data_IF_533476359826
#
_entry.id   IF_533476359826
#
_cell.length_a   1.000
_cell.length_b   1.000
_cell.length_c   1.000
_cell.angle_alpha   90.00
_cell.angle_beta   90.00
_cell.angle_gamma   90.00
#
_symmetry.space_group_name_H-M   'P 1'
#
loop_
_entity.id
_entity.type
_entity.pdbx_description
1 polymer ?
#
# COMPACT_ATOMS: atom_id res chain seq x y z
N UNK A 1 16.19 8.90 -6.00
CA UNK A 1 14.96 8.77 -6.44
C UNK A 1 14.64 6.84 -5.82
N UNK A 2 15.77 6.27 -6.62
CA UNK A 2 15.53 4.72 -6.69
C UNK A 2 15.71 4.04 -4.97
N UNK A 3 16.34 4.54 -4.29
CA UNK A 3 16.68 4.17 -2.79
C UNK A 3 15.36 4.62 -2.12
N UNK A 4 14.52 5.20 -1.93
CA UNK A 4 13.36 6.45 -0.88
C UNK A 4 11.94 5.00 -1.71
N UNK A 5 12.22 4.98 -2.72
CA UNK A 5 10.57 4.42 -3.54
C UNK A 5 11.14 2.48 -3.92
N UNK A 6 11.89 2.24 -3.07
CA UNK A 6 12.66 0.55 -3.41
C UNK A 6 11.69 -0.40 -3.00
N UNK A 7 11.31 -0.01 -1.33
CA UNK A 7 10.22 -1.08 -1.00
C UNK A 7 8.49 -0.81 -1.39
N UNK A 8 8.22 0.41 -1.85
CA UNK A 8 7.17 0.64 -2.52
C UNK A 8 6.83 -0.15 -3.93
N UNK A 9 7.96 0.36 -4.06
CA UNK A 9 8.54 -0.46 -6.00
C UNK A 9 8.28 -1.73 -6.07
N UNK A 10 8.89 -2.59 -5.02
CA UNK A 10 8.87 -3.90 -5.25
C UNK A 10 7.53 -4.78 -4.77
N UNK A 11 6.96 -4.23 -3.65
CA UNK A 11 5.21 -4.53 -3.14
C UNK A 11 4.86 -4.54 -4.21
N UNK A 12 4.68 -3.22 -4.49
CA UNK A 12 3.35 -3.15 -5.80
C UNK A 12 3.95 -3.71 -7.23
N UNK A 13 5.35 -3.97 -7.85
CA UNK A 13 6.00 -4.51 -8.71
C UNK A 13 5.11 -6.10 -8.60
N UNK A 14 5.11 -6.72 -7.68
CA UNK A 14 4.53 -7.81 -7.35
C UNK A 14 3.52 -7.93 -7.31
N UNK A 15 2.25 -6.97 -7.19
CA UNK A 15 0.81 -6.60 -7.67
C UNK A 15 0.88 -6.31 -9.03
N UNK A 16 1.57 -6.34 -9.56
CA UNK A 16 1.41 -5.46 -11.15
C UNK A 16 1.00 -4.44 -11.15
N UNK A 17 1.02 -3.36 -10.22
CA UNK A 17 0.17 -2.08 -10.46
C UNK A 17 1.39 -0.81 -10.31
N UNK A 18 2.78 -1.16 -10.27
CA UNK A 18 3.82 -0.34 -10.09
C UNK A 18 4.03 0.92 -11.60
N UNK A 19 3.83 1.64 -11.96
CA UNK A 19 3.42 2.31 -13.43
C UNK A 19 5.12 2.35 -13.73
N UNK A 20 5.41 1.42 -14.57
CA UNK A 20 6.45 1.39 -15.61
C UNK A 20 6.43 2.67 -16.05
N UNK A 21 7.85 3.35 -15.95
CA UNK A 21 8.18 4.53 -16.91
C UNK A 21 8.21 4.60 -18.63
N UNK A 22 8.95 3.27 -18.99
CA UNK A 22 8.85 2.82 -20.07
C UNK A 22 8.07 2.59 -21.38
N UNK A 23 7.78 3.33 -22.21
CA UNK A 23 6.42 3.26 -23.17
C UNK A 23 6.58 2.25 -24.32
N UNK A 24 8.69 1.80 -24.21
CA UNK A 24 8.58 0.50 -25.40
C UNK A 24 8.13 -0.80 -24.24
N UNK A 25 7.42 -0.97 -23.88
CA UNK A 25 7.33 -2.20 -23.31
C UNK A 25 6.76 -3.64 -23.86
N UNK A 26 7.69 -4.60 -24.19
CA UNK A 26 7.24 -6.30 -24.63
C UNK A 26 5.86 -6.40 -24.33
N UNK A 27 5.14 -6.76 -25.51
CA UNK A 27 3.83 -7.37 -25.23
C UNK A 27 3.94 -8.47 -24.19
N UNK A 28 4.86 -9.26 -24.09
CA UNK A 28 5.03 -10.08 -23.11
C UNK A 28 4.90 -9.62 -22.28
N UNK A 29 5.57 -8.60 -21.42
CA UNK A 29 5.39 -7.58 -19.92
C UNK A 29 4.20 -7.13 -20.09
N UNK A 30 3.39 -6.59 -20.36
CA UNK A 30 1.78 -5.91 -20.67
C UNK A 30 1.08 -7.58 -20.31
N UNK A 31 1.11 -8.53 -20.94
CA UNK A 31 0.68 -9.80 -20.98
C UNK A 31 0.88 -10.42 -19.21
N UNK A 32 1.67 -10.52 -18.68
CA UNK A 32 2.71 -10.84 -17.45
C UNK A 32 1.72 -9.85 -16.67
N UNK A 33 1.82 -8.78 -16.69
CA UNK A 33 1.28 -7.65 -15.85
C UNK A 33 -0.40 -7.82 -15.67
N UNK A 34 -0.83 -8.01 -16.59
CA UNK A 34 -2.46 -8.51 -16.66
C UNK A 34 -2.96 -9.34 -15.59
N UNK A 35 -1.68 -10.48 -15.97
CA UNK A 35 -1.52 -12.23 -15.31
C UNK A 35 -1.42 -11.90 -13.75
N UNK A 36 -1.05 -10.74 -13.51
CA UNK A 36 -0.61 -10.82 -11.74
C UNK A 36 -1.74 -9.73 -11.20
N UNK A 37 -2.74 -9.23 -11.88
CA UNK A 37 -3.60 -8.40 -11.80
C UNK A 37 -4.57 -9.25 -11.39
N UNK A 38 -4.97 -10.18 -12.66
CA UNK A 38 -6.06 -11.01 -12.35
C UNK A 38 -5.91 -12.39 -11.28
N UNK A 39 -4.60 -12.80 -11.67
CA UNK A 39 -4.47 -13.67 -9.87
C UNK A 39 -4.86 -12.77 -8.86
N UNK A 40 -4.10 -11.89 -8.79
CA UNK A 40 -4.56 -10.97 -7.27
C UNK A 40 -5.88 -10.75 -7.00
N UNK A 41 -6.57 -10.03 -7.92
CA UNK A 41 -8.38 -10.41 -7.79
C UNK A 41 -8.74 -11.91 -7.39
N UNK A 42 -8.59 -12.58 -8.32
CA UNK A 42 -8.93 -14.18 -8.23
C UNK A 42 -8.69 -14.44 -6.53
N UNK A 43 -7.46 -14.05 -5.92
CA UNK A 43 -7.07 -14.49 -4.56
C UNK A 43 -8.27 -13.96 -4.10
N UNK A 44 -8.23 -12.03 -3.97
CA UNK A 44 -9.01 -11.44 -2.89
C UNK A 44 -10.71 -12.00 -2.75
N UNK A 45 -11.38 -12.06 -4.24
CA UNK A 45 -12.42 -12.56 -4.13
C UNK A 45 -12.78 -13.99 -3.85
N UNK A 46 -11.44 -14.99 -3.68
CA UNK A 46 -11.87 -16.32 -3.43
C UNK A 46 -11.88 -16.03 -1.65
N UNK A 47 -11.53 -15.20 -1.28
CA UNK A 47 -11.79 -15.07 0.39
C UNK A 47 -12.81 -14.19 0.87
N UNK A 48 -13.36 -13.45 -0.36
CA UNK A 48 -14.10 -12.19 0.02
C UNK A 48 -15.99 -12.57 -0.24
N UNK A 49 -16.25 -13.82 -1.03
CA UNK A 49 -17.30 -14.33 -1.55
C UNK A 49 -17.61 -15.38 -0.59
N UNK A 50 -17.24 -16.38 -0.44
CA UNK A 50 -17.16 -17.56 0.40
C UNK A 50 -17.24 -16.42 2.17
N UNK A 51 -16.25 -15.31 2.42
CA UNK A 51 -16.28 -14.96 3.84
C UNK A 51 -17.63 -14.13 4.05
N UNK A 52 -18.33 -13.60 3.06
CA UNK A 52 -19.45 -13.26 2.97
C UNK A 52 -21.06 -13.63 3.12
N UNK A 53 -21.01 -14.64 2.27
CA UNK A 53 -21.96 -15.55 2.27
C UNK A 53 -21.73 -16.34 4.02
N UNK A 54 -20.82 -16.88 4.38
CA UNK A 54 -20.50 -17.47 5.81
C UNK A 54 -21.53 -16.54 6.66
N UNK A 55 -20.99 -14.96 6.63
CA UNK A 55 -21.63 -14.21 7.37
C UNK A 55 -23.51 -14.04 7.36
N UNK A 56 -23.85 -14.10 6.05
CA UNK A 56 -25.18 -14.28 5.89
C UNK A 56 -26.24 -15.03 6.66
N UNK A 57 -25.30 -16.73 6.47
CA UNK A 57 -25.88 -17.95 6.71
C UNK A 57 -25.62 -17.95 8.40
N UNK A 58 -24.55 -17.70 9.16
CA UNK A 58 -24.65 -17.64 10.55
C UNK A 58 -24.89 -17.44 11.50
N UNK A 59 -25.88 -18.16 11.98
CA UNK A 59 -27.17 -17.86 13.31
C UNK A 59 -26.78 -17.16 14.23
N UNK A 60 -25.70 -17.55 15.34
CA UNK A 60 -25.07 -16.94 15.91
C UNK A 60 -23.96 -15.63 16.30
N UNK A 61 -24.90 -14.45 16.71
CA UNK A 61 -24.33 -13.04 16.77
C UNK A 61 -23.12 -12.88 17.24
N UNK A 62 -22.78 -13.66 18.09
CA UNK A 62 -21.31 -13.66 18.51
C UNK A 62 -20.10 -13.76 17.15
N UNK A 63 -20.68 -14.48 16.58
CA UNK A 63 -19.54 -15.11 15.60
C UNK A 63 -19.57 -14.37 14.25
N UNK A 64 -20.55 -13.90 13.89
CA UNK A 64 -21.41 -12.55 12.85
C UNK A 64 -20.36 -12.21 13.07
N UNK A 65 -20.44 -10.88 14.44
CA UNK A 65 -19.69 -9.92 14.77
C UNK A 65 -17.98 -9.79 14.73
N UNK A 66 -17.95 -11.42 14.78
CA UNK A 66 -16.57 -11.86 15.17
C UNK A 66 -15.91 -11.82 14.05
N UNK A 67 -16.63 -11.55 12.73
CA UNK A 67 -16.16 -11.98 11.21
C UNK A 67 -16.14 -10.66 10.32
N UNK A 68 -17.13 -9.30 10.87
CA UNK A 68 -16.94 -8.63 10.36
C UNK A 68 -15.67 -7.41 10.24
N UNK A 69 -14.67 -7.28 11.14
CA UNK A 69 -13.33 -6.57 10.93
C UNK A 69 -12.88 -7.30 10.04
N UNK A 70 -12.84 -8.53 9.98
CA UNK A 70 -12.27 -9.17 8.50
C UNK A 70 -12.49 -8.95 6.85
N UNK A 71 -13.73 -9.25 7.37
CA UNK A 71 -14.97 -8.73 5.87
C UNK A 71 -14.45 -7.46 5.30
N UNK A 72 -14.53 -6.37 6.36
CA UNK A 72 -13.84 -5.08 6.01
C UNK A 72 -12.82 -4.89 5.71
N UNK A 73 -11.68 -5.47 6.32
CA UNK A 73 -9.98 -5.50 5.79
C UNK A 73 -10.43 -5.58 4.26
N UNK A 74 -10.74 -6.56 3.90
CA UNK A 74 -10.92 -7.81 2.71
C UNK A 74 -11.31 -7.03 1.57
N UNK A 75 -12.86 -6.16 1.78
CA UNK A 75 -13.39 -4.90 1.01
C UNK A 75 -12.71 -4.11 0.96
N UNK A 76 -12.08 -3.63 1.99
CA UNK A 76 -11.30 -2.32 1.84
C UNK A 76 -9.54 -2.61 1.12
N UNK A 77 -9.70 -3.74 0.87
CA UNK A 77 -8.07 -3.97 0.34
C UNK A 77 -8.54 -4.60 -1.42
N UNK A 78 -9.73 -4.57 -1.30
CA UNK A 78 -10.24 -5.11 -2.94
C UNK A 78 -10.37 -3.22 -3.24
N UNK A 79 -11.17 -2.69 -2.52
CA UNK A 79 -11.35 -1.12 -3.12
C UNK A 79 -9.89 -0.30 -3.29
N UNK A 80 -9.31 -0.53 -2.38
CA UNK A 80 -8.06 -0.13 -2.86
C UNK A 80 -6.94 -0.43 -3.86
N UNK A 81 -6.85 -1.80 -4.05
CA UNK A 81 -6.43 -1.89 -5.17
C UNK A 81 -7.31 -1.85 -6.49
N UNK A 82 -8.21 -1.99 -6.59
CA UNK A 82 -9.34 -1.02 -7.89
C UNK A 82 -8.80 0.66 -7.94
N UNK A 83 -8.67 0.94 -6.75
CA UNK A 83 -8.31 2.57 -7.15
C UNK A 83 -6.80 2.94 -7.64
N UNK A 84 -6.12 1.97 -7.21
CA UNK A 84 -4.64 1.77 -7.31
C UNK A 84 -4.31 1.86 -9.22
N UNK A 85 -4.94 0.49 -9.80
CA UNK A 85 -5.54 0.30 -10.80
C UNK A 85 -5.95 1.60 -12.08
N UNK A 86 -7.43 2.00 -11.63
CA UNK A 86 -7.76 3.23 -12.50
C UNK A 86 -7.01 4.65 -11.98
N UNK A 87 -6.07 4.99 -11.29
CA UNK A 87 -5.80 6.11 -10.64
C UNK A 87 -4.47 5.88 -11.20
N UNK A 88 -3.95 4.80 -11.73
CA UNK A 88 -2.44 4.29 -12.30
C UNK A 88 -1.54 5.87 -12.77
N UNK A 89 -2.28 6.37 -14.15
CA UNK A 89 -1.57 7.46 -14.80
C UNK A 89 -1.81 8.70 -14.10
N UNK A 90 -2.50 8.71 -12.94
CA UNK A 90 -2.15 10.09 -12.21
C UNK A 90 -0.69 9.14 -10.63
N UNK A 91 -0.94 8.53 -10.43
CA UNK A 91 0.20 8.36 -9.76
C UNK A 91 1.56 8.22 -10.78
N UNK A 92 1.18 7.88 -12.19
CA UNK A 92 2.27 7.97 -12.41
C UNK A 92 2.79 9.45 -12.87
N UNK A 93 1.93 10.19 -13.33
CA UNK A 93 2.27 12.08 -12.98
C UNK A 93 2.69 12.41 -12.07
N UNK A 94 2.34 11.95 -10.62
CA UNK A 94 2.60 12.47 -9.25
C UNK A 94 4.19 12.23 -9.48
N UNK A 95 4.52 10.91 -9.16
CA UNK A 95 6.26 10.30 -9.80
C UNK A 95 6.88 10.80 -10.29
N UNK A 96 6.41 11.02 -11.77
CA UNK A 96 7.03 11.78 -11.98
C UNK A 96 7.75 13.28 -12.02
N UNK A 97 6.68 13.92 -11.46
CA UNK A 97 6.93 15.25 -10.86
C UNK A 97 8.04 15.34 -9.82
N UNK A 98 7.52 14.34 -9.08
CA UNK A 98 8.68 14.11 -7.46
C UNK A 98 10.12 13.61 -8.45
N UNK A 99 10.26 12.74 -9.57
CA UNK A 99 11.42 12.86 -9.80
C UNK A 99 12.23 14.45 -10.67
N UNK A 100 11.11 14.73 -11.94
CA UNK A 100 11.94 16.28 -11.92
C UNK A 100 11.92 17.12 -11.19
N UNK A 101 11.58 17.00 -9.72
CA UNK A 101 12.50 17.70 -8.75
C UNK A 101 13.58 17.81 -7.83
N UNK A 102 13.78 16.07 -7.82
CA UNK A 102 14.70 15.91 -7.68
C UNK A 102 15.97 16.21 -8.37
N UNK A 103 15.92 15.90 -9.63
CA UNK A 103 16.87 16.71 -10.89
C UNK A 103 16.96 17.78 -11.08
N UNK A 104 16.51 18.51 -10.43
CA UNK A 104 16.10 20.48 -10.63
C UNK A 104 16.96 20.92 -9.76
N UNK A 105 17.01 20.26 -8.37
CA UNK A 105 17.21 20.81 -6.98
C UNK A 105 18.74 20.92 -7.15
N UNK A 106 19.50 22.60 -7.41
CA UNK A 106 21.04 22.29 -7.48
C UNK A 106 21.37 22.87 -6.27
N UNK A 107 20.83 23.28 -4.78
CA UNK A 107 21.06 23.52 -3.88
C UNK A 107 21.55 22.42 -3.05
N UNK A 108 22.52 22.32 -2.78
CA UNK A 108 23.02 20.93 -1.48
C UNK A 108 22.25 20.96 -0.04
N UNK A 109 21.93 22.10 -0.03
CA UNK A 109 20.87 22.38 1.74
C UNK A 109 19.46 21.66 1.33
N UNK A 110 19.04 22.24 0.12
CA UNK A 110 17.60 21.94 -0.49
C UNK A 110 17.84 20.65 -0.35
N UNK A 111 18.70 19.99 -1.70
CA UNK A 111 19.24 18.52 -1.07
C UNK A 111 18.90 17.73 -0.15
N UNK A 112 19.15 18.15 0.67
CA UNK A 112 19.58 17.51 1.60
C UNK A 112 18.50 17.39 2.69
N UNK A 113 17.62 18.14 2.82
CA UNK A 113 16.14 18.58 2.90
C UNK A 113 15.66 17.40 2.78
N UNK A 114 15.27 17.70 1.18
CA UNK A 114 14.93 16.42 0.57
C UNK A 114 15.10 15.10 1.19
N UNK A 115 16.26 14.73 1.11
CA UNK A 115 16.28 13.38 0.94
C UNK A 115 16.14 12.90 2.83
N UNK A 116 16.20 13.83 3.64
CA UNK A 116 16.22 13.81 5.09
C UNK A 116 14.75 13.55 5.26
N UNK A 117 13.56 14.04 4.60
CA UNK A 117 12.47 13.78 4.18
C UNK A 117 11.85 12.70 4.09
N UNK A 118 12.72 12.52 2.97
CA UNK A 118 12.30 10.95 2.37
C UNK A 118 12.90 9.40 3.28
N UNK A 119 13.90 9.64 4.08
CA UNK A 119 14.42 8.79 4.54
C UNK A 119 13.21 8.50 6.04
N UNK A 120 13.06 9.51 6.46
CA UNK A 120 11.51 9.31 7.41
C UNK A 120 10.55 8.95 6.91
N UNK A 121 10.32 8.94 6.07
CA UNK A 121 8.87 8.35 5.26
C UNK A 121 9.38 7.10 4.55
N UNK A 122 10.53 6.78 4.35
CA UNK A 122 11.17 5.37 4.47
C UNK A 122 10.80 4.36 5.54
N UNK A 123 11.22 4.97 6.07
CA UNK A 123 11.15 4.44 8.03
C UNK A 123 10.11 4.35 8.44
N UNK A 124 9.06 5.06 8.12
CA UNK A 124 7.56 4.79 8.29
C UNK A 124 6.89 3.62 7.42
N UNK A 125 7.36 3.78 6.50
CA UNK A 125 6.27 2.70 5.62
C UNK A 125 7.13 1.17 5.99
N UNK A 126 8.50 1.28 6.05
CA UNK A 126 9.10 -0.03 6.66
C UNK A 126 8.30 -0.73 8.09
N UNK A 127 8.60 -0.12 9.14
CA UNK A 127 7.59 -0.03 10.51
C UNK A 127 6.47 -0.03 9.82
N UNK A 128 5.21 0.32 9.36
CA UNK A 128 4.23 0.07 9.00
C UNK A 128 4.30 -1.31 8.38
N UNK A 129 4.91 -1.61 7.09
CA UNK A 129 5.28 -2.93 6.77
C UNK A 129 5.85 -4.34 7.50
N UNK A 130 6.33 -4.37 8.68
CA UNK A 130 6.88 -5.31 9.44
C UNK A 130 5.50 -5.20 10.19
N UNK A 131 4.89 -4.30 11.24
CA UNK A 131 3.45 -4.58 11.47
C UNK A 131 2.99 -5.31 10.77
N UNK A 132 2.38 -4.95 9.46
CA UNK A 132 1.60 -5.37 9.00
C UNK A 132 1.68 -7.06 8.42
N UNK A 133 2.81 -7.13 8.18
CA UNK A 133 3.18 -8.40 7.68
C UNK A 133 3.20 -9.39 9.55
N UNK A 134 3.83 -8.88 10.30
CA UNK A 134 3.41 -9.19 11.48
C UNK A 134 2.18 -9.41 12.36
N UNK A 135 1.53 -8.77 12.68
CA UNK A 135 0.31 -8.71 12.66
C UNK A 135 -0.92 -9.85 11.96
N UNK A 136 -0.96 -9.44 10.88
CA UNK A 136 -1.46 -10.01 9.72
C UNK A 136 -1.39 -12.20 9.60
N UNK A 137 0.13 -12.46 9.35
CA UNK A 137 0.78 -13.97 9.55
C UNK A 137 0.46 -14.08 10.97
N UNK A 138 0.46 -13.51 11.94
CA UNK A 138 0.03 -14.45 13.21
C UNK A 138 -1.21 -14.59 13.55
N UNK A 139 -1.97 -13.31 12.77
CA UNK A 139 -3.50 -14.01 13.35
C UNK A 139 -4.02 -15.12 12.14
N UNK A 140 -3.34 -15.46 11.07
CA UNK A 140 -3.97 -16.47 9.95
C UNK A 140 -3.04 -17.55 10.07
N UNK A 141 -1.76 -17.39 10.79
CA UNK A 141 -1.05 -18.82 10.74
C UNK A 141 -1.45 -19.39 12.11
N UNK A 142 -1.17 -18.64 13.06
CA UNK A 142 -1.45 -18.66 14.85
C UNK A 142 -2.36 -19.30 15.35
N UNK A 143 -3.34 -18.29 15.03
CA UNK A 143 -4.64 -18.58 15.68
C UNK A 143 -5.88 -20.01 15.49
N UNK A 144 -5.60 -20.45 14.33
CA UNK A 144 -6.01 -21.49 13.97
C UNK A 144 -5.60 -22.81 14.43
N UNK A 145 -4.03 -22.72 14.25
CA UNK A 145 -3.35 -23.86 15.22
C UNK A 145 -3.20 -23.49 17.24
N UNK A 146 -3.51 -22.48 17.15
CA UNK A 146 -4.41 -22.07 18.71
C UNK A 146 -5.28 -22.25 19.13
N UNK A 147 -6.01 -22.38 18.55
CA UNK A 147 -7.47 -22.92 18.53
C UNK A 147 -7.78 -23.96 18.40
N UNK A 148 -7.16 -25.33 17.98
CA UNK A 148 -7.12 -26.49 17.46
C UNK A 148 -8.42 -27.13 17.13
N UNK A 149 -8.73 -28.10 17.03
CA UNK A 149 -9.81 -28.69 16.52
C UNK A 149 -11.02 -28.57 17.49
N UNK A 150 -11.87 -27.64 17.15
CA UNK A 150 -13.25 -27.59 17.81
C UNK A 150 -14.52 -28.42 17.43
N UNK A 151 -14.57 -28.77 18.99
CA UNK A 151 -15.74 -29.90 18.90
C UNK A 151 -17.29 -29.13 18.92
N UNK A 152 -18.18 -29.64 17.98
CA UNK A 152 -19.91 -28.67 17.48
C UNK A 152 -20.27 -29.53 18.98
N UNK A 153 -21.40 -29.10 19.39
CA UNK A 153 -22.21 -29.98 19.96
C UNK A 153 -22.55 -31.34 19.49
N UNK A 154 -22.70 -30.96 18.34
CA UNK A 154 -22.95 -32.64 17.40
C UNK A 154 -22.12 -33.66 17.34
N UNK A 155 -20.86 -33.14 18.26
CA UNK A 155 -19.91 -34.04 18.02
C UNK A 155 -18.97 -34.16 17.12
N UNK A 156 -18.80 -33.36 16.06
CA UNK A 156 -18.14 -33.16 14.68
C UNK A 156 -17.02 -32.08 15.26
N UNK A 157 -15.68 -32.63 14.72
CA UNK A 157 -14.61 -32.26 15.14
C UNK A 157 -14.24 -30.91 13.60
N UNK A 158 -14.05 -29.59 14.02
CA UNK A 158 -13.79 -28.87 12.59
C UNK A 158 -12.68 -28.34 12.92
N UNK A 159 -11.96 -28.48 11.74
CA UNK A 159 -10.40 -27.74 11.59
C UNK A 159 -10.81 -26.16 10.95
N UNK A 160 -10.34 -25.35 12.11
CA UNK A 160 -9.82 -24.06 11.60
C UNK A 160 -9.77 -23.45 10.56
N UNK A 161 -10.11 -22.60 9.88
CA UNK A 161 -9.33 -21.88 8.83
C UNK A 161 -9.09 -20.89 9.41
N UNK A 162 -7.96 -19.97 8.78
CA UNK A 162 -7.69 -18.72 8.91
C UNK A 162 -8.58 -17.63 8.88
N UNK A 163 -9.90 -17.97 7.58
CA UNK A 163 -10.81 -16.96 7.25
C UNK A 163 -12.69 -18.15 7.56
N UNK A 164 -13.62 -17.47 8.61
CA UNK A 164 -14.66 -18.19 8.40
C UNK A 164 -14.64 -18.07 6.78
N UNK A 165 -15.02 -19.42 5.94
CA UNK A 165 -15.89 -19.15 4.57
C UNK A 165 -16.81 -20.45 4.60
N UNK A 166 -18.07 -20.28 3.91
CA UNK A 166 -18.98 -21.10 3.39
C UNK A 166 -18.97 -21.42 2.10
N UNK A 167 -18.58 -22.48 1.66
CA UNK A 167 -18.80 -22.97 0.18
C UNK A 167 -19.91 -24.20 -0.15
N UNK A 168 -20.73 -24.16 -1.30
CA UNK A 168 -21.87 -24.24 -1.33
C UNK A 168 -21.38 -26.07 -2.31
N UNK A 169 -20.60 -26.00 -3.00
CA UNK A 169 -20.23 -27.25 -3.75
C UNK A 169 -19.13 -27.84 -3.33
N UNK A 170 -18.14 -27.61 -2.30
CA UNK A 170 -17.46 -28.80 -1.58
C UNK A 170 -17.75 -29.05 0.13
N UNK A 171 -17.02 -29.98 0.14
CA UNK A 171 -16.69 -29.99 2.20
C UNK A 171 -15.30 -29.65 2.41
N UNK A 172 -15.72 -28.39 2.85
CA UNK A 172 -13.75 -27.67 3.67
C UNK A 172 -13.21 -28.72 4.55
N UNK A 173 -14.03 -29.55 4.99
CA UNK A 173 -13.29 -30.45 5.91
C UNK A 173 -12.42 -31.34 6.08
N UNK A 174 -12.66 -31.76 4.49
CA UNK A 174 -12.11 -33.14 3.54
C UNK A 174 -10.43 -33.00 3.37
N UNK A 175 -9.73 -33.30 3.10
CA UNK A 175 -8.32 -33.21 2.73
C UNK A 175 -8.13 -34.36 1.28
N UNK A 176 -7.91 -33.18 0.44
CA UNK A 176 -6.66 -31.85 0.54
C UNK A 176 -7.56 -30.81 0.50
N UNK A 177 -8.93 -30.59 0.08
CA UNK A 177 -9.71 -29.50 0.38
C UNK A 177 -9.14 -28.56 1.07
N UNK A 178 -9.49 -29.21 2.31
CA UNK A 178 -8.80 -28.12 3.65
C UNK A 178 -7.67 -27.50 3.23
N UNK A 179 -5.99 -28.26 3.17
CA UNK A 179 -5.14 -27.55 3.00
C UNK A 179 -4.64 -26.35 1.79
N UNK A 180 -5.55 -26.85 0.73
CA UNK A 180 -5.40 -25.73 -0.07
C UNK A 180 -6.22 -24.85 -0.50
N UNK A 181 -7.36 -24.52 0.43
CA UNK A 181 -8.17 -23.20 1.24
C UNK A 181 -7.21 -22.83 1.91
N UNK A 182 -6.38 -23.35 2.95
CA UNK A 182 -5.54 -22.48 3.90
C UNK A 182 -4.91 -22.04 3.49
N UNK A 183 -4.42 -22.53 2.54
CA UNK A 183 -2.65 -22.13 1.57
C UNK A 183 -3.15 -20.94 0.93
N UNK A 184 -4.33 -20.87 -0.17
CA UNK A 184 -5.14 -19.68 -0.76
C UNK A 184 -5.63 -18.70 0.19
N UNK A 185 -6.15 -18.75 1.27
CA UNK A 185 -6.58 -17.92 2.21
C UNK A 185 -5.57 -17.40 2.75
N UNK A 186 -4.58 -18.18 2.68
CA UNK A 186 -2.59 -17.15 3.78
C UNK A 186 -2.13 -16.44 2.60
N UNK A 187 -2.08 -16.30 1.16
CA UNK A 187 -1.75 -16.11 0.24
C UNK A 187 -2.63 -14.99 -0.05
N UNK A 188 -3.95 -15.07 -0.03
CA UNK A 188 -4.55 -14.03 -0.09
C UNK A 188 -4.66 -13.00 0.45
N UNK A 189 -3.89 -13.18 2.17
CA UNK A 189 -4.00 -12.20 3.26
C UNK A 189 -2.78 -11.36 2.90
N UNK A 190 -1.77 -12.53 2.08
CA UNK A 190 -0.30 -11.95 2.25
C UNK A 190 -0.24 -10.33 1.00
N UNK A 191 -1.57 -11.04 -0.11
CA UNK A 191 -1.53 -10.24 -1.43
C UNK A 191 -2.46 -8.37 -0.65
N UNK A 192 -3.61 -9.21 0.50
CA UNK A 192 -4.37 -7.99 1.15
C UNK A 192 -2.93 -6.95 1.39
N UNK A 193 -2.47 -7.35 2.65
CA UNK A 193 -1.41 -6.53 3.64
C UNK A 193 -0.53 -6.28 2.38
N UNK A 194 -0.03 -6.99 1.31
CA UNK A 194 1.09 -6.05 0.02
C UNK A 194 0.08 -4.88 -0.33
N UNK A 195 -0.74 -5.05 -0.47
CA UNK A 195 -1.99 -3.47 -1.36
C UNK A 195 -1.62 -2.48 -0.58
N UNK A 196 -2.51 -3.12 1.30
CA UNK A 196 -1.93 -1.89 2.48
C UNK A 196 -0.99 -0.99 2.59
N UNK A 197 0.21 -1.89 2.29
CA UNK A 197 1.61 -1.47 2.53
C UNK A 197 1.91 -0.57 1.17
N UNK A 198 1.46 -1.11 0.35
CA UNK A 198 2.00 -0.49 -1.03
C UNK A 198 0.99 0.94 -1.17
N UNK A 199 -0.05 0.81 -1.10
CA UNK A 199 -0.51 2.41 -0.65
C UNK A 199 -0.51 3.31 0.35
N UNK A 200 0.00 2.60 1.59
CA UNK A 200 0.68 3.49 2.68
C UNK A 200 2.31 4.21 1.96
N UNK A 201 2.89 3.11 1.64
CA UNK A 201 4.06 3.74 0.88
C UNK A 201 4.30 4.71 -0.53
N UNK A 202 2.79 4.40 -0.84
CA UNK A 202 3.11 6.18 -1.45
C UNK A 202 2.36 6.81 -1.20
N UNK A 203 1.77 7.08 -0.36
CA UNK A 203 1.01 7.72 0.47
C UNK A 203 2.32 9.06 1.13
N UNK A 204 3.34 8.11 1.84
CA UNK A 204 4.52 8.15 3.00
C UNK A 204 5.01 8.99 1.61
N UNK A 205 5.54 8.54 0.56
CA UNK A 205 6.17 9.18 -0.84
C UNK A 205 5.71 11.01 -1.29
N UNK A 206 4.33 10.94 -0.98
CA UNK A 206 4.03 12.23 -2.01
C UNK A 206 3.92 12.98 -0.47
N UNK A 207 3.64 12.60 0.68
CA UNK A 207 3.43 13.68 1.70
C UNK A 207 5.00 13.59 2.29
N UNK A 208 5.91 13.06 2.08
CA UNK A 208 7.36 13.19 2.52
C UNK A 208 7.90 14.23 1.88
N UNK A 209 8.00 14.22 0.47
CA UNK A 209 7.84 15.13 -0.34
C UNK A 209 7.53 15.96 -0.42
N UNK A 210 5.96 16.69 -0.25
CA UNK A 210 5.33 17.80 0.14
C UNK A 210 6.21 17.95 1.82
N UNK A 211 6.39 17.48 2.44
CA UNK A 211 6.60 18.55 3.42
C UNK A 211 8.51 18.46 3.35
N UNK A 212 9.07 17.95 2.31
CA UNK A 212 10.25 18.36 1.76
C UNK A 212 10.39 19.66 1.24
N UNK A 213 9.41 19.52 0.67
CA UNK A 213 8.86 21.04 -0.45
C UNK A 213 9.02 22.23 0.00
N UNK A 214 8.05 22.47 1.51
CA UNK A 214 7.45 23.28 1.98
C UNK A 214 8.76 23.57 3.08
N UNK A 215 9.36 22.60 3.71
CA UNK A 215 10.70 22.78 4.27
C UNK A 215 11.62 23.54 3.40
N UNK A 216 12.02 23.34 2.21
CA UNK A 216 12.77 24.27 1.65
C UNK A 216 12.28 25.85 1.18
N UNK A 217 11.24 25.62 0.87
CA UNK A 217 9.82 26.89 1.11
C UNK A 217 10.54 28.05 2.64
N UNK A 218 10.04 27.68 3.18
CA UNK A 218 10.14 28.04 4.90
C UNK A 218 12.06 28.42 5.10
N UNK A 219 13.10 27.67 4.70
CA UNK A 219 13.93 27.67 4.63
C UNK A 219 14.72 28.98 4.09
N UNK A 220 13.99 29.18 3.12
CA UNK A 220 14.34 30.39 2.01
C UNK A 220 13.57 31.89 2.07
N UNK A 221 12.37 31.60 2.81
CA UNK A 221 11.67 32.58 3.29
C UNK A 221 12.55 33.44 5.04
N UNK A 222 12.94 32.04 5.66
CA UNK A 222 13.70 32.30 6.52
C UNK A 222 14.74 33.13 5.93
N UNK A 223 15.36 33.29 5.37
CA UNK A 223 17.01 33.93 4.95
C UNK A 223 16.53 35.06 4.33
N UNK A 224 15.40 35.05 3.77
CA UNK A 224 15.03 36.66 2.94
C UNK A 224 14.86 37.34 4.43
N UNK A 225 14.18 36.89 5.53
CA UNK A 225 14.48 37.87 6.34
C UNK A 225 15.56 37.94 7.24
N UNK A 226 16.38 37.32 7.30
CA UNK A 226 17.45 37.56 8.47
C UNK A 226 18.64 38.29 7.71
N UNK A 227 18.76 37.98 6.03
CA UNK A 227 19.84 38.79 5.47
C UNK A 227 19.39 40.22 5.43
N UNK A 228 20.55 41.40 5.46
CA UNK A 228 20.34 42.44 5.72
C UNK A 228 20.43 43.30 3.83
N UNK A 229 19.60 43.21 3.23
CA UNK A 229 19.43 43.82 1.93
C UNK A 229 20.34 45.04 1.60
N UNK A 230 21.14 45.08 0.76
CA UNK A 230 22.21 46.36 0.24
C UNK A 230 21.61 46.70 -0.97
N UNK A 231 20.79 45.84 -1.88
CA UNK A 231 20.56 46.12 -3.37
C UNK A 231 19.33 45.61 -2.90
N UNK A 232 18.43 46.38 -3.67
CA UNK A 232 16.59 46.10 -3.72
C UNK A 232 16.61 45.06 -5.05
N UNK A 233 17.66 45.15 -5.87
CA UNK A 233 17.38 43.88 -6.84
C UNK A 233 18.06 42.75 -6.11
N UNK A 234 18.63 42.31 -5.51
CA UNK A 234 19.15 41.15 -5.06
C UNK A 234 17.82 40.66 -4.79
N UNK A 235 16.65 41.25 -3.61
CA UNK A 235 15.95 41.16 -3.53
C UNK A 235 14.64 40.36 -3.93
N UNK A 236 14.90 41.74 -4.84
CA UNK A 236 13.59 41.13 -5.81
C UNK A 236 13.85 39.47 -6.64
N UNK A 237 15.22 39.61 -6.81
CA UNK A 237 15.37 38.51 -7.40
C UNK A 237 15.24 36.95 -6.63
N UNK A 238 15.50 37.02 -5.41
CA UNK A 238 14.89 36.31 -4.38
C UNK A 238 13.45 35.76 -3.96
N UNK A 239 12.92 37.27 -4.02
CA UNK A 239 11.43 37.23 -4.00
C UNK A 239 11.09 36.16 -5.63
N UNK A 240 11.33 36.43 -6.38
CA UNK A 240 10.85 36.18 -7.45
C UNK A 240 11.32 34.24 -7.47
N UNK A 241 12.53 33.67 -6.71
CA UNK A 241 12.28 32.83 -6.56
C UNK A 241 11.66 31.89 -5.52
N UNK A 242 11.39 32.63 -4.60
CA UNK A 242 10.23 32.05 -3.12
C UNK A 242 8.91 32.13 -3.88
N UNK A 243 8.68 32.72 -4.98
CA UNK A 243 7.29 32.79 -5.34
C UNK A 243 7.27 31.58 -6.64
N UNK A 244 8.62 31.43 -7.90
CA UNK A 244 8.90 30.42 -8.48
C UNK A 244 8.15 29.03 -7.89
N UNK A 245 9.24 28.81 -6.63
CA UNK A 245 9.18 27.31 -5.91
C UNK A 245 7.85 27.41 -5.41
N UNK A 246 6.82 28.35 -4.67
CA UNK A 246 5.49 28.44 -4.26
C UNK A 246 4.69 28.36 -5.19
N UNK A 247 5.33 28.59 -6.70
CA UNK A 247 4.04 28.34 -7.98
C UNK A 247 4.26 26.40 -8.17
N UNK A 248 5.03 25.75 -8.42
CA UNK A 248 5.85 24.85 -8.02
C UNK A 248 5.05 23.82 -6.81
N UNK A 249 5.33 23.83 -5.92
CA UNK A 249 4.36 23.41 -5.03
C UNK A 249 2.90 23.12 -4.97
N UNK A 250 2.38 23.63 -5.55
CA UNK A 250 0.79 23.79 -6.19
C UNK A 250 0.26 23.04 -7.01
N UNK A 251 1.35 22.98 -7.98
CA UNK A 251 0.62 22.16 -9.36
C UNK A 251 1.34 20.27 -9.20
#
# INVERSE_FOLDING_TARGET
>A
MTYITHLTRNILGVLGIWPIYDRRKSTSEKVWRYFLISISNILLYSVMIPGFLFWLIEKRTRVRVQTIPLLIFVIMACSKYGNLIFRENNIRRCLKHIEEDYRTITSGEARETMINSAKVGRRLVTVCAIFMYASGLSFRLILPFAKGKIITPQNVTIKPLPCPAYFIFFDVQVSPTYEVLFAIQVISGVVAFSITTGLCGLAAVFVMHACGQLKILVNLMRNLVEEQWQEKQELNKKLARIVEHQIRIRR
#
